data_IF_597801931769
#
_entry.id   IF_597801931769
#
_cell.length_a   1.000
_cell.length_b   1.000
_cell.length_c   1.000
_cell.angle_alpha   90.00
_cell.angle_beta   90.00
_cell.angle_gamma   90.00
#
_symmetry.space_group_name_H-M   'P 1'
#
loop_
_entity.id
_entity.type
_entity.pdbx_description
1 polymer ?
#
# COMPACT_ATOMS: atom_id res chain seq x y z
N UNK A 1 5.89 12.06 7.95
CA UNK A 1 4.64 11.46 7.27
C UNK A 1 6.02 9.93 6.75
N UNK A 2 5.69 8.98 7.01
CA UNK A 2 6.18 7.74 5.83
C UNK A 2 6.14 8.39 4.80
N UNK A 3 6.97 8.50 3.75
CA UNK A 3 7.67 8.23 2.14
C UNK A 3 6.62 7.04 1.49
N UNK A 4 5.34 6.93 1.09
CA UNK A 4 4.55 5.80 0.97
C UNK A 4 5.34 5.94 -0.83
N UNK A 5 5.64 5.18 -1.34
CA UNK A 5 6.12 4.91 -2.79
C UNK A 5 4.45 5.64 -3.44
N UNK A 6 3.93 4.15 -3.52
CA UNK A 6 2.21 4.70 -4.14
C UNK A 6 1.93 6.36 -4.40
N UNK A 7 1.98 7.45 -3.14
CA UNK A 7 1.61 8.15 -3.08
C UNK A 7 2.71 9.13 -3.69
N UNK A 8 4.28 9.19 -3.62
CA UNK A 8 5.18 9.62 -4.55
C UNK A 8 5.30 9.51 -5.99
N UNK A 9 4.71 8.52 -6.13
CA UNK A 9 4.49 7.73 -8.00
C UNK A 9 3.64 7.67 -8.50
N UNK A 10 2.59 7.30 -8.39
CA UNK A 10 1.06 6.32 -8.42
C UNK A 10 0.36 8.03 -8.43
N UNK A 11 0.28 8.88 -7.71
CA UNK A 11 -0.72 9.90 -7.16
C UNK A 11 0.39 11.19 -7.44
N UNK A 12 1.05 11.77 -7.81
CA UNK A 12 2.18 12.55 -7.63
C UNK A 12 1.46 13.90 -8.64
N UNK A 13 0.44 13.01 -9.89
CA UNK A 13 -0.64 13.95 -10.50
C UNK A 13 -1.63 14.00 -10.04
N UNK A 14 -1.75 13.97 -8.75
CA UNK A 14 -3.46 13.66 -8.40
C UNK A 14 -3.60 14.50 -7.01
N UNK A 15 -3.37 15.50 -6.54
CA UNK A 15 -3.07 15.77 -5.43
C UNK A 15 -4.50 15.63 -4.03
N UNK A 16 -5.38 15.61 -5.14
CA UNK A 16 -7.00 15.47 -4.35
C UNK A 16 -7.44 14.46 -3.65
N UNK A 17 -7.17 13.34 -5.05
CA UNK A 17 -7.14 12.16 -4.52
C UNK A 17 -6.35 11.53 -3.65
N UNK A 18 -5.12 11.99 -3.75
CA UNK A 18 -4.15 11.04 -2.46
C UNK A 18 -4.06 11.95 -1.65
N UNK A 19 -4.98 12.86 -1.70
CA UNK A 19 -5.12 13.68 0.05
C UNK A 19 -6.31 12.73 0.55
N UNK A 20 -7.44 12.60 -0.24
CA UNK A 20 -8.29 11.18 0.36
C UNK A 20 -8.35 10.27 0.48
N UNK A 21 -7.10 10.00 -0.10
CA UNK A 21 -6.54 8.12 0.30
C UNK A 21 -5.70 8.07 1.31
N UNK A 22 -4.95 9.55 1.88
CA UNK A 22 -4.21 9.22 2.77
C UNK A 22 -4.83 9.58 3.64
N UNK A 23 -6.00 9.97 4.25
CA UNK A 23 -7.34 10.40 5.06
C UNK A 23 -7.88 9.20 5.52
N UNK A 24 -8.03 8.60 4.20
CA UNK A 24 -8.60 7.08 4.56
C UNK A 24 -7.43 6.17 5.04
N UNK A 25 -6.41 5.71 4.27
CA UNK A 25 -5.44 4.74 4.62
C UNK A 25 -4.16 5.36 5.48
N UNK A 26 -4.21 6.48 5.70
CA UNK A 26 -2.50 6.64 6.50
C UNK A 26 -3.42 7.44 7.72
N UNK A 27 -4.29 8.43 8.01
CA UNK A 27 -4.48 9.09 8.93
C UNK A 27 -5.56 8.61 9.85
N UNK A 28 -6.45 7.70 9.37
CA UNK A 28 -7.23 6.43 10.10
C UNK A 28 -6.83 5.27 10.14
N UNK A 29 -7.45 4.44 10.27
CA UNK A 29 -7.12 2.93 10.48
C UNK A 29 -6.43 2.42 9.29
N UNK A 30 -5.18 2.16 9.06
CA UNK A 30 -3.79 1.82 8.17
C UNK A 30 -4.24 0.16 8.01
N UNK A 31 -4.85 -0.37 8.83
CA UNK A 31 -5.06 -2.26 8.52
C UNK A 31 -5.87 -2.08 7.53
N UNK A 32 -6.80 -1.37 6.91
CA UNK A 32 -7.39 -1.63 5.56
C UNK A 32 -6.52 -1.22 4.56
N UNK A 33 -5.10 -0.86 4.51
CA UNK A 33 -4.48 -0.49 3.23
C UNK A 33 -3.86 -1.89 3.12
N UNK A 34 -3.80 -2.62 2.21
CA UNK A 34 -3.22 -3.77 1.82
C UNK A 34 -1.65 -3.27 1.31
N UNK A 35 -0.89 -2.54 1.41
CA UNK A 35 0.19 -2.09 0.87
C UNK A 35 0.54 -2.07 2.46
N UNK A 36 0.17 -1.59 3.25
CA UNK A 36 0.81 -1.78 4.97
C UNK A 36 0.90 -2.50 5.46
N UNK A 37 -0.26 -3.72 5.23
CA UNK A 37 -0.16 -5.44 5.41
C UNK A 37 1.17 -5.48 4.65
N UNK A 38 1.56 -5.61 3.24
CA UNK A 38 2.37 -6.15 2.97
C UNK A 38 3.74 -5.53 3.74
N UNK A 39 3.67 -4.28 3.84
CA UNK A 39 4.86 -3.95 4.47
C UNK A 39 4.94 -4.51 5.66
N UNK A 40 4.09 -4.45 6.80
CA UNK A 40 4.09 -5.14 7.68
C UNK A 40 4.73 -6.31 8.15
N UNK A 41 4.08 -7.55 6.97
CA UNK A 41 4.57 -8.69 6.65
C UNK A 41 5.66 -8.90 6.08
N UNK A 42 5.95 -8.32 4.82
CA UNK A 42 7.21 -8.81 4.18
C UNK A 42 8.12 -7.41 3.85
N UNK A 43 8.22 -6.11 4.34
CA UNK A 43 9.03 -5.17 4.46
C UNK A 43 8.86 -4.36 3.02
N UNK A 44 9.14 -2.87 3.15
CA UNK A 44 8.83 -2.17 2.32
C UNK A 44 8.96 -2.23 0.53
N UNK A 45 10.06 -3.09 0.26
CA UNK A 45 10.84 -3.37 -0.96
C UNK A 45 10.22 -4.51 -1.38
N UNK A 46 9.09 -5.48 -0.67
CA UNK A 46 8.51 -6.22 -1.30
C UNK A 46 6.86 -6.00 -1.44
N UNK A 47 6.53 -4.78 -1.52
CA UNK A 47 5.52 -4.27 -1.97
C UNK A 47 4.90 -3.83 -3.41
N UNK A 48 4.51 -4.28 -4.37
CA UNK A 48 4.40 -4.66 -5.47
C UNK A 48 3.86 -3.28 -6.25
N UNK A 49 4.43 -2.52 -6.95
CA UNK A 49 3.98 -1.28 -7.46
C UNK A 49 2.99 -0.68 -7.85
N UNK A 50 2.03 -2.35 -8.50
CA UNK A 50 0.62 -1.96 -8.64
C UNK A 50 -0.14 -2.08 -7.58
N UNK A 51 0.59 -2.73 -6.75
CA UNK A 51 -1.04 -2.94 -5.51
C UNK A 51 -1.46 -1.49 -4.88
N UNK A 52 -2.81 -1.45 -4.78
CA UNK A 52 -3.77 -0.30 -4.71
C UNK A 52 -3.71 -0.48 -3.03
N UNK A 53 -3.87 0.61 -2.55
CA UNK A 53 -4.55 0.48 -1.21
C UNK A 53 -5.50 -0.04 -0.41
N UNK A 54 -6.35 -0.44 -1.53
CA UNK A 54 -7.99 -1.02 -1.30
C UNK A 54 -7.93 -2.25 -1.88
N UNK A 55 -6.76 -2.97 -2.61
CA UNK A 55 -6.67 -4.12 -2.94
C UNK A 55 -6.50 -5.56 -1.47
N UNK A 56 -6.98 -5.43 -0.75
CA UNK A 56 -6.75 -6.13 0.87
C UNK A 56 -6.69 -7.61 0.34
N UNK A 57 -7.68 -7.90 -0.50
CA UNK A 57 -7.62 -9.46 -1.03
C UNK A 57 -6.93 -9.96 -1.55
N UNK A 58 -6.16 -9.48 -2.61
CA UNK A 58 -4.79 -9.47 -2.97
C UNK A 58 -3.05 -9.56 -2.25
N UNK A 59 -3.58 -9.33 -0.97
CA UNK A 59 -2.53 -9.35 0.15
C UNK A 59 -2.06 -10.40 0.77
N UNK A 60 -2.76 -11.66 0.53
CA UNK A 60 -2.43 -13.28 1.02
C UNK A 60 -1.79 -13.93 -0.59
N UNK A 61 -1.97 -13.15 -1.59
CA UNK A 61 -1.61 -14.17 -2.77
C UNK A 61 -0.09 -13.33 -2.82
N UNK A 62 -0.10 -12.50 -2.12
CA UNK A 62 1.29 -11.50 -2.53
C UNK A 62 2.26 -12.29 -1.69
N UNK A 63 1.75 -12.16 -0.70
CA UNK A 63 2.52 -12.77 0.66
C UNK A 63 2.66 -14.32 -0.16
N UNK A 64 1.82 -14.80 -0.57
CA UNK A 64 2.11 -16.27 -0.93
C UNK A 64 3.25 -16.60 -2.03
N UNK A 65 3.53 -15.26 -2.59
CA UNK A 65 4.00 -15.34 -3.63
C UNK A 65 5.81 -15.28 -3.27
N UNK A 66 5.79 -14.51 -2.56
CA UNK A 66 6.97 -14.16 -1.53
C UNK A 66 7.98 -15.55 -0.67
N UNK A 67 6.73 -16.21 -0.18
CA UNK A 67 7.17 -16.75 1.20
C UNK A 67 7.48 -18.37 -0.01
N UNK A 68 7.28 -18.47 -1.42
CA UNK A 68 7.78 -19.60 -2.29
C UNK A 68 9.22 -19.61 -2.50
N UNK A 69 9.93 -19.22 -2.03
CA UNK A 69 11.96 -19.72 -2.36
C UNK A 69 11.98 -20.65 -1.78
#
# INVERSE_FOLDING_TARGET
>A
MPKCPFFNDKMADKPATAGMMKKQYCQGDSSGCARHQVKVAAGSENVPADLYPSQTYRVKDVLAALGKG
#
